data_IF_433263238808
#
_entry.id   IF_433263238808
#
_cell.length_a   1.000
_cell.length_b   1.000
_cell.length_c   1.000
_cell.angle_alpha   90.00
_cell.angle_beta   90.00
_cell.angle_gamma   90.00
#
_symmetry.space_group_name_H-M   'P 1'
#
loop_
_entity.id
_entity.type
_entity.pdbx_description
1 polymer ?
#
# COMPACT_ATOMS: atom_id res chain seq x y z
N UNK A 1 22.92 -20.40 0.10
CA UNK A 1 22.09 -19.23 0.04
C UNK A 1 20.33 -19.38 0.40
N UNK A 2 19.10 -19.48 0.94
CA UNK A 2 17.89 -20.04 1.33
C UNK A 2 17.23 -18.62 -0.09
N UNK A 3 16.37 -19.65 -0.75
CA UNK A 3 16.17 -19.02 -1.50
C UNK A 3 14.66 -18.18 -1.43
N UNK A 4 14.66 -16.92 -0.79
CA UNK A 4 13.82 -16.25 -0.40
C UNK A 4 12.10 -16.30 -1.49
N UNK A 5 11.44 -17.03 -0.71
CA UNK A 5 9.87 -17.41 -1.82
C UNK A 5 9.45 -16.07 -2.04
N UNK A 6 8.73 -15.73 -2.83
CA UNK A 6 7.53 -14.74 -3.34
C UNK A 6 6.82 -14.70 -2.43
N UNK A 7 6.41 -13.19 -1.91
CA UNK A 7 5.66 -13.39 -0.79
C UNK A 7 4.60 -11.86 -1.64
N UNK A 8 3.48 -11.96 -1.57
CA UNK A 8 2.12 -11.07 -2.13
C UNK A 8 1.49 -10.84 -0.94
N UNK A 9 1.17 -9.41 -0.24
CA UNK A 9 0.33 -8.75 0.71
C UNK A 9 -0.77 -8.47 0.16
N UNK A 10 -2.03 -8.49 0.19
CA UNK A 10 -3.09 -8.08 -0.20
C UNK A 10 -4.35 -7.86 1.17
N UNK A 11 -5.39 -6.69 0.92
CA UNK A 11 -6.43 -6.56 1.96
C UNK A 11 -6.44 -5.60 1.63
N UNK A 12 -7.34 -5.17 2.97
CA UNK A 12 -7.94 -3.96 3.19
C UNK A 12 -6.82 -3.28 4.85
N UNK A 13 -6.33 -2.44 4.33
CA UNK A 13 -5.68 -1.90 5.48
C UNK A 13 -6.29 -0.83 6.27
N UNK A 14 -6.92 -0.05 5.68
CA UNK A 14 -7.51 1.22 5.97
C UNK A 14 -6.66 2.14 7.27
N UNK A 15 -5.60 2.44 6.10
CA UNK A 15 -4.37 3.58 7.24
C UNK A 15 -4.16 4.36 6.07
N UNK A 16 -4.03 5.53 6.24
CA UNK A 16 -3.90 7.00 5.38
C UNK A 16 -2.37 7.15 5.55
N UNK A 17 -1.59 6.77 4.07
CA UNK A 17 -0.34 7.68 3.79
C UNK A 17 -0.37 8.65 2.59
N UNK A 18 0.42 8.86 1.95
CA UNK A 18 0.44 9.93 0.93
C UNK A 18 0.95 8.97 -0.03
N UNK A 19 1.34 7.98 -0.10
CA UNK A 19 2.23 7.04 -1.37
C UNK A 19 0.94 6.04 -1.91
N UNK A 20 -0.18 6.38 -1.29
CA UNK A 20 -1.41 5.69 -1.56
C UNK A 20 -2.81 6.45 -1.35
N UNK A 21 -2.27 7.78 -1.63
CA UNK A 21 -3.50 8.66 -2.33
C UNK A 21 -3.95 9.23 -1.12
N UNK A 22 -3.61 9.10 -0.08
CA UNK A 22 -3.98 10.07 1.34
C UNK A 22 -3.40 11.34 1.33
N UNK A 23 -4.39 12.82 1.35
CA UNK A 23 -3.78 13.71 1.73
C UNK A 23 -3.29 14.30 3.24
N UNK A 24 -3.57 13.47 3.62
CA UNK A 24 -2.99 13.29 5.38
C UNK A 24 -2.99 11.91 5.82
N UNK A 25 -1.23 11.90 6.52
CA UNK A 25 -1.58 10.83 7.24
C UNK A 25 -1.55 10.57 8.59
N UNK A 26 -2.22 9.67 8.80
CA UNK A 26 -2.18 8.39 10.09
C UNK A 26 -1.23 7.66 10.71
N UNK A 27 -1.37 7.59 11.98
CA UNK A 27 -0.36 6.83 13.28
C UNK A 27 -0.13 5.40 12.10
N UNK A 28 -1.42 4.85 11.86
CA UNK A 28 -1.54 3.61 11.74
C UNK A 28 -0.74 3.58 9.95
N UNK A 29 -1.18 4.65 9.19
CA UNK A 29 -0.13 4.14 8.15
C UNK A 29 1.18 5.08 7.95
N UNK A 30 1.25 5.58 8.82
CA UNK A 30 3.11 6.14 9.04
C UNK A 30 3.68 4.94 9.64
N UNK A 31 3.12 3.99 10.37
CA UNK A 31 3.72 2.93 11.00
C UNK A 31 3.95 1.46 9.71
N UNK A 32 2.68 1.78 8.71
CA UNK A 32 2.43 0.21 7.60
C UNK A 32 3.91 1.14 6.58
N UNK A 33 3.71 2.24 6.65
CA UNK A 33 4.97 2.79 5.71
C UNK A 33 5.92 2.68 5.84
N UNK A 34 6.52 2.35 7.14
CA UNK A 34 7.68 2.39 7.80
C UNK A 34 8.13 0.80 7.76
N UNK A 35 7.09 0.55 8.32
CA UNK A 35 7.42 -1.03 8.12
C UNK A 35 7.49 -1.87 6.60
N UNK A 36 6.84 -1.46 5.98
CA UNK A 36 7.13 -1.55 4.57
C UNK A 36 8.46 -1.55 4.17
N UNK A 37 9.24 0.21 4.28
CA UNK A 37 10.50 0.48 4.04
C UNK A 37 11.57 -0.51 4.76
N UNK A 38 11.42 -0.73 5.56
CA UNK A 38 12.07 -1.46 6.91
C UNK A 38 12.36 -3.00 5.99
N UNK A 39 11.45 -3.45 5.60
CA UNK A 39 11.42 -5.08 5.07
C UNK A 39 11.55 -5.23 3.99
N UNK A 40 11.43 -4.00 2.95
CA UNK A 40 11.98 -3.78 1.50
C UNK A 40 11.05 -4.26 0.90
N UNK A 41 9.18 -3.82 1.59
CA UNK A 41 8.56 -4.36 0.67
C UNK A 41 8.30 -3.21 -0.80
N UNK A 42 7.53 -3.63 -1.75
CA UNK A 42 7.37 -2.68 -2.71
C UNK A 42 5.74 -2.40 -3.30
N UNK A 43 5.67 -1.72 -2.63
CA UNK A 43 3.95 -0.92 -3.06
C UNK A 43 3.72 -1.49 -4.59
N UNK A 44 2.64 -1.85 -4.74
CA UNK A 44 2.05 -2.14 -6.09
C UNK A 44 0.87 -1.14 -6.26
N UNK A 45 0.10 -0.94 -5.81
CA UNK A 45 -1.07 -0.12 -5.37
C UNK A 45 -0.90 1.31 -6.17
N UNK A 46 -1.48 1.90 -7.39
CA UNK A 46 -1.81 3.03 -7.99
C UNK A 46 -2.34 3.76 -7.48
N UNK A 47 -1.98 5.13 -6.74
CA UNK A 47 -2.94 6.24 -6.05
C UNK A 47 -3.95 7.05 -7.06
N UNK A 48 -3.79 6.89 -8.35
CA UNK A 48 -4.51 7.21 -9.60
C UNK A 48 -5.26 6.50 -9.88
N UNK A 49 -5.87 5.41 -9.30
CA UNK A 49 -7.11 4.42 -9.78
C UNK A 49 -7.29 3.35 -8.11
N UNK A 50 -8.24 4.75 -7.54
CA UNK A 50 -8.69 4.22 -6.08
C UNK A 50 -9.70 3.60 -5.79
N UNK A 51 -9.25 2.78 -4.64
CA UNK A 51 -9.93 1.31 -4.33
C UNK A 51 -11.13 1.56 -3.78
N UNK A 52 -11.17 2.48 -3.04
CA UNK A 52 -12.89 3.19 -2.93
C UNK A 52 -13.04 4.77 -3.67
N UNK A 53 -14.21 4.63 -3.77
CA UNK A 53 -14.43 6.19 -4.31
C UNK A 53 -15.43 6.83 -3.18
N UNK A 54 -15.01 7.74 -3.09
CA UNK A 54 -15.47 8.68 -2.16
C UNK A 54 -17.18 9.30 -2.39
N UNK A 55 -17.46 10.59 -2.12
CA UNK A 55 -18.69 11.05 -2.31
C UNK A 55 -18.50 12.85 -2.21
N UNK A 56 -19.64 13.23 -1.46
CA UNK A 56 -19.47 14.81 -1.70
C UNK A 56 -18.93 15.21 -0.74
N UNK A 57 -18.22 14.30 0.69
CA UNK A 57 -17.83 15.34 1.55
C UNK A 57 -16.41 14.29 1.70
N UNK A 58 -16.55 13.26 1.08
CA UNK A 58 -14.99 12.33 1.60
C UNK A 58 -14.16 12.15 0.07
N UNK A 59 -12.65 11.77 -0.05
CA UNK A 59 -12.25 12.07 -1.81
C UNK A 59 -12.30 10.61 -1.90
N UNK A 60 -11.94 10.29 -3.28
CA UNK A 60 -11.32 8.64 -3.73
C UNK A 60 -10.21 8.68 -2.69
N UNK A 61 -10.35 7.24 -2.37
CA UNK A 61 -8.75 6.59 -1.90
C UNK A 61 -8.49 5.57 -1.84
N UNK A 62 -7.19 4.82 -1.39
CA UNK A 62 -7.01 3.72 -1.58
C UNK A 62 -6.80 2.96 -0.29
N UNK A 63 -7.37 2.39 0.52
CA UNK A 63 -7.59 1.65 1.55
C UNK A 63 -6.94 0.12 1.51
N UNK A 64 -7.31 -0.24 0.41
CA UNK A 64 -6.82 -1.53 -0.23
C UNK A 64 -5.31 -1.60 -0.30
N UNK A 65 -4.39 -2.64 -0.06
CA UNK A 65 -2.79 -1.82 -0.87
C UNK A 65 -2.90 -3.44 -1.48
N UNK A 66 -1.94 -3.56 -1.77
CA UNK A 66 -1.21 -4.60 -2.65
C UNK A 66 0.35 -3.96 -2.59
N UNK A 67 0.84 -5.63 -2.09
CA UNK A 67 2.73 -5.24 -1.92
C UNK A 67 3.47 -6.62 -1.85
N UNK A 68 4.53 -6.03 -2.62
CA UNK A 68 5.22 -7.87 -3.10
C UNK A 68 7.33 -7.77 -2.10
N UNK A 69 7.10 -9.14 -2.24
CA UNK A 69 8.74 -8.76 -2.02
C UNK A 69 9.37 -9.91 -2.65
N UNK A 70 10.43 -9.90 -3.01
CA UNK A 70 11.01 -10.88 -3.93
C UNK A 70 10.29 -11.61 -5.00
N UNK A 71 8.93 -11.02 -5.55
CA UNK A 71 8.35 -11.53 -6.68
C UNK A 71 9.13 -10.64 -8.22
N UNK A 72 9.30 -11.79 -8.98
CA UNK A 72 9.48 -10.89 -10.10
C UNK A 72 8.72 -9.51 -10.81
N UNK A 73 9.17 -8.78 -10.94
CA UNK A 73 8.42 -7.26 -11.51
C UNK A 73 7.03 -8.18 -12.24
N UNK A 74 6.53 -7.16 -12.22
CA UNK A 74 4.81 -7.58 -13.41
C UNK A 74 5.17 -6.69 -14.27
N UNK A 75 5.39 -7.72 -15.49
CA UNK A 75 5.55 -7.16 -16.80
C UNK A 75 4.23 -6.17 -17.24
#
# INVERSE_FOLDING_TARGET
MAVRAPLLVVGDFNAKHADWGYAIEDAKGGKLHNLMTIEGLTLLTDADYPTRIGNSVSRDTCPDLTMTLNAPHPK
#
